data_IF_166684540306
#
_entry.id   IF_166684540306
#
_cell.length_a   1.000
_cell.length_b   1.000
_cell.length_c   1.000
_cell.angle_alpha   90.00
_cell.angle_beta   90.00
_cell.angle_gamma   90.00
#
_symmetry.space_group_name_H-M   'P 1'
#
loop_
_entity.id
_entity.type
_entity.pdbx_description
1 polymer ?
#
# COMPACT_ATOMS: atom_id res chain seq x y z
N UNK A 1 13.33 -0.35 23.78
CA UNK A 1 12.56 -0.64 23.93
C UNK A 1 11.35 0.05 23.63
N UNK A 2 11.00 0.04 21.99
CA UNK A 2 10.19 1.07 21.82
C UNK A 2 8.47 0.87 22.03
N UNK A 3 7.89 1.63 22.72
CA UNK A 3 6.78 0.87 23.53
C UNK A 3 5.50 1.04 22.20
N UNK A 4 4.86 -0.20 22.22
CA UNK A 4 3.54 -0.25 21.48
C UNK A 4 2.30 0.88 21.91
N UNK A 5 2.64 1.79 20.77
CA UNK A 5 1.72 2.65 21.52
C UNK A 5 0.32 2.86 20.69
N UNK A 6 0.10 1.12 19.76
CA UNK A 6 -1.22 0.75 19.22
C UNK A 6 -2.11 -0.18 20.26
N UNK A 7 -1.77 -0.68 21.65
CA UNK A 7 -2.36 -1.55 22.19
C UNK A 7 -2.34 -2.48 21.95
N UNK A 8 -1.76 -3.32 20.40
CA UNK A 8 -2.22 -4.50 19.68
C UNK A 8 -3.28 -4.17 18.64
N UNK A 9 -3.97 -3.47 18.31
CA UNK A 9 -4.84 -2.78 17.56
C UNK A 9 -4.32 -2.75 15.87
N UNK A 10 -4.69 -3.48 15.06
CA UNK A 10 -4.08 -3.52 13.53
C UNK A 10 -5.24 -2.91 13.17
N UNK A 11 -4.67 -2.39 11.45
CA UNK A 11 -5.38 -1.27 10.55
C UNK A 11 -5.73 0.12 11.14
N UNK A 12 -4.71 0.47 11.49
CA UNK A 12 -5.06 1.95 12.11
C UNK A 12 -3.99 3.02 11.52
N UNK A 13 -4.19 4.43 11.39
CA UNK A 13 -3.35 5.69 11.26
C UNK A 13 -3.23 6.43 12.42
N UNK A 14 -2.12 6.65 12.97
CA UNK A 14 -1.80 7.31 14.06
C UNK A 14 -0.94 8.80 13.08
N UNK A 15 -1.46 10.04 13.44
CA UNK A 15 -0.85 10.93 13.60
C UNK A 15 -0.39 11.21 14.47
N UNK A 16 1.36 12.24 14.27
CA UNK A 16 1.94 12.43 14.98
C UNK A 16 2.58 13.76 14.69
N UNK A 17 3.31 14.73 15.35
CA UNK A 17 4.15 15.90 15.03
C UNK A 17 5.07 15.85 16.14
N UNK A 18 6.38 16.58 15.65
CA UNK A 18 7.64 16.83 15.91
C UNK A 18 7.60 18.55 15.80
N UNK A 19 7.35 19.21 17.45
CA UNK A 19 6.91 20.64 17.48
C UNK A 19 8.67 21.69 17.45
N UNK A 20 9.69 20.64 17.23
CA UNK A 20 10.76 21.65 16.74
C UNK A 20 11.60 21.58 16.16
N UNK A 21 10.99 20.62 14.90
CA UNK A 21 11.48 20.62 13.38
C UNK A 21 10.31 21.03 12.28
N UNK A 22 9.25 21.88 13.24
CA UNK A 22 7.59 21.94 12.72
C UNK A 22 7.06 20.43 11.53
N UNK A 23 7.65 19.55 12.12
CA UNK A 23 7.30 18.29 11.17
C UNK A 23 5.68 17.88 11.67
N UNK A 24 5.22 17.25 10.58
CA UNK A 24 3.63 16.52 11.09
C UNK A 24 3.92 15.40 10.07
N UNK A 25 3.67 13.97 10.91
CA UNK A 25 3.14 12.95 10.06
C UNK A 25 2.45 11.94 10.40
N UNK A 26 2.46 10.83 9.61
CA UNK A 26 1.11 9.93 10.24
C UNK A 26 1.92 8.23 10.04
N UNK A 27 1.95 7.00 10.87
CA UNK A 27 2.16 5.93 10.49
C UNK A 27 0.99 5.66 10.52
N UNK A 28 0.87 4.61 9.52
CA UNK A 28 0.02 3.53 9.04
C UNK A 28 0.72 1.96 9.64
N UNK A 29 -0.53 1.13 10.03
CA UNK A 29 0.11 -0.36 10.09
C UNK A 29 -1.19 -0.86 9.53
N UNK A 30 -1.22 -1.59 8.62
CA UNK A 30 -2.01 -2.34 8.24
C UNK A 30 -1.54 -4.19 8.46
N UNK A 31 -2.84 -4.37 9.34
CA UNK A 31 -2.79 -5.77 9.65
C UNK A 31 -3.97 -6.66 8.46
N UNK A 32 -4.63 -7.38 9.17
CA UNK A 32 -5.88 -8.13 8.65
C UNK A 32 -6.36 -7.67 7.34
N UNK A 33 -6.49 -6.15 6.87
CA UNK A 33 -6.83 -5.69 5.88
C UNK A 33 -6.03 -5.67 4.74
N UNK A 34 -4.81 -5.55 4.91
CA UNK A 34 -3.65 -5.44 3.49
C UNK A 34 -3.11 -7.38 3.30
N UNK A 35 -3.52 -7.94 4.35
CA UNK A 35 -3.29 -9.72 4.13
C UNK A 35 -4.92 -10.05 3.02
N UNK A 36 -6.20 -9.21 3.55
CA UNK A 36 -7.53 -9.62 2.62
C UNK A 36 -6.98 -9.67 0.74
N UNK A 37 -6.90 -7.85 1.25
CA UNK A 37 -6.61 -7.76 -0.17
C UNK A 37 -5.92 -8.16 -0.90
N UNK A 38 -4.28 -8.70 -0.68
CA UNK A 38 -3.68 -9.07 -1.25
C UNK A 38 -3.60 -10.61 -1.87
N UNK A 39 -4.28 -11.63 -0.65
CA UNK A 39 -4.59 -12.71 -0.72
C UNK A 39 -5.84 -13.28 -1.78
N UNK A 40 -6.08 -12.32 -1.90
CA UNK A 40 -7.64 -12.82 -3.19
C UNK A 40 -7.48 -13.08 -4.24
N UNK A 41 -6.16 -13.07 -4.94
CA UNK A 41 -5.57 -12.76 -6.13
C UNK A 41 -4.71 -13.84 -6.63
N UNK A 42 -4.44 -14.58 -5.18
CA UNK A 42 -3.13 -15.19 -5.62
C UNK A 42 -1.42 -14.80 -6.03
N UNK A 43 -1.50 -13.23 -6.18
CA UNK A 43 -0.19 -12.83 -6.80
C UNK A 43 0.69 -13.38 -5.67
N UNK A 44 1.60 -13.33 -6.87
CA UNK A 44 3.20 -13.94 -6.44
C UNK A 44 4.03 -12.23 -5.85
N UNK A 45 4.62 -12.91 -5.03
CA UNK A 45 4.83 -12.12 -3.60
C UNK A 45 5.83 -11.25 -3.87
N UNK A 46 6.65 -10.63 -4.86
CA UNK A 46 6.95 -9.26 -5.79
C UNK A 46 5.73 -8.39 -5.87
N UNK A 47 4.66 -8.88 -6.52
CA UNK A 47 3.41 -8.20 -7.15
C UNK A 47 2.44 -7.75 -5.80
N UNK A 48 2.27 -8.36 -4.69
CA UNK A 48 1.93 -8.74 -3.73
C UNK A 48 2.18 -7.38 -2.99
N UNK A 49 3.59 -7.27 -2.68
CA UNK A 49 4.71 -6.07 -2.30
C UNK A 49 4.37 -4.55 -2.59
N UNK A 50 4.34 -5.04 -4.24
CA UNK A 50 3.61 -3.31 -4.80
C UNK A 50 2.44 -3.36 -4.35
N UNK A 51 1.43 -3.70 -4.30
CA UNK A 51 0.02 -3.40 -3.70
C UNK A 51 -0.23 -3.18 -2.73
N UNK A 52 0.51 -3.71 -1.42
CA UNK A 52 0.48 -3.28 -0.38
C UNK A 52 0.96 -2.33 0.00
N UNK A 53 2.19 -1.74 -0.64
CA UNK A 53 2.75 -0.25 -0.14
C UNK A 53 2.17 0.74 -1.07
N UNK A 54 1.25 0.59 -2.19
CA UNK A 54 0.41 1.11 -2.84
C UNK A 54 -0.59 1.80 -2.06
N UNK A 55 -1.36 0.29 -1.61
CA UNK A 55 -2.64 0.59 -0.43
C UNK A 55 -2.08 1.41 0.93
N UNK A 56 -0.64 0.91 1.38
CA UNK A 56 -0.53 1.52 2.46
C UNK A 56 -0.11 3.13 2.08
N UNK A 57 0.47 4.15 1.04
CA UNK A 57 0.05 4.83 0.80
C UNK A 57 -0.84 5.57 0.71
N UNK A 58 -2.04 5.22 -0.43
CA UNK A 58 -3.06 5.70 -0.85
C UNK A 58 -3.71 5.85 0.86
N UNK A 59 -3.69 4.78 2.03
CA UNK A 59 -4.53 5.32 2.88
C UNK A 59 -3.80 6.30 3.48
N UNK A 60 -2.55 6.32 4.07
CA UNK A 60 -1.87 7.46 4.46
C UNK A 60 -2.42 9.04 3.89
N UNK A 61 -2.30 8.72 2.34
CA UNK A 61 -2.74 10.14 1.82
C UNK A 61 -4.36 10.36 1.97
N UNK A 62 -5.25 9.40 2.12
CA UNK A 62 -6.70 9.54 2.41
C UNK A 62 -6.61 9.82 3.70
N UNK A 63 -6.39 9.15 4.61
CA UNK A 63 -6.41 10.24 6.30
C UNK A 63 -5.95 11.65 6.84
N UNK A 64 -5.15 12.07 5.30
CA UNK A 64 -4.75 13.77 5.94
C UNK A 64 -6.05 14.52 5.20
N UNK A 65 -6.67 13.83 4.15
CA UNK A 65 -7.71 14.83 3.36
C UNK A 65 -9.40 14.71 4.60
N UNK A 66 -9.55 16.04 4.43
CA UNK A 66 -11.32 16.16 4.91
C UNK A 66 -12.03 15.76 4.03
N UNK A 67 -12.46 15.29 3.32
CA UNK A 67 -13.37 14.70 2.52
C UNK A 67 -14.62 12.89 2.85
N UNK A 68 -15.82 13.74 2.09
CA UNK A 68 -16.93 12.60 2.40
C UNK A 68 -16.53 12.27 0.45
N UNK A 69 -16.08 10.82 0.25
CA UNK A 69 -16.38 10.85 -0.93
C UNK A 69 -15.13 9.15 -1.33
N UNK A 70 -14.70 9.51 -2.23
CA UNK A 70 -13.62 8.64 -3.12
C UNK A 70 -12.00 9.02 -3.40
N UNK A 71 -11.64 8.47 -3.08
CA UNK A 71 -9.93 8.58 -3.45
C UNK A 71 -9.71 7.47 -4.10
N UNK A 72 -8.67 7.87 -5.36
CA UNK A 72 -8.10 6.27 -6.26
C UNK A 72 -6.55 7.08 -6.69
N UNK A 73 -5.56 6.23 -6.24
CA UNK A 73 -4.10 5.89 -6.73
C UNK A 73 -4.40 5.10 -7.95
N UNK A 74 -3.89 5.24 -9.07
CA UNK A 74 -4.11 4.61 -10.55
C UNK A 74 -2.66 4.67 -10.72
N UNK A 75 -1.49 3.71 -11.19
CA UNK A 75 -0.25 3.69 -11.87
C UNK A 75 -0.30 2.93 -12.91
N UNK A 76 0.42 3.30 -13.84
CA UNK A 76 0.46 2.89 -15.41
C UNK A 76 2.16 2.54 -15.79
N UNK A 77 2.86 1.46 -15.89
CA UNK A 77 3.72 1.46 -16.20
C UNK A 77 4.38 0.13 -17.43
N UNK A 78 5.41 0.52 -17.73
CA UNK A 78 5.84 0.05 -18.79
C UNK A 78 6.96 -1.49 -18.49
N UNK A 79 6.99 -1.13 -16.71
CA UNK A 79 7.16 -2.75 -15.85
C UNK A 79 6.76 -3.82 -16.33
N UNK A 80 6.54 -5.09 -15.36
CA UNK A 80 6.52 -6.30 -15.25
C UNK A 80 4.94 -6.23 -14.55
N UNK A 81 5.01 -5.24 -13.34
CA UNK A 81 3.18 -4.52 -13.08
C UNK A 81 2.91 -3.85 -13.98
N UNK A 82 2.10 -3.64 -14.41
CA UNK A 82 1.56 -2.45 -15.85
C UNK A 82 1.00 -1.78 -14.89
N UNK A 83 0.36 -1.99 -14.25
CA UNK A 83 -1.02 -1.10 -13.67
C UNK A 83 -1.13 -1.37 -12.07
N UNK A 84 -1.34 -0.60 -11.45
CA UNK A 84 -1.68 -0.61 -9.68
C UNK A 84 -2.77 0.06 -9.91
N UNK A 85 -4.00 -0.40 -9.13
CA UNK A 85 -5.18 0.72 -8.79
C UNK A 85 -5.59 0.33 -7.10
N UNK A 86 -5.49 1.28 -6.32
CA UNK A 86 -6.25 1.11 -4.62
C UNK A 86 -7.53 2.27 -5.08
N UNK A 87 -8.29 2.07 -4.40
CA UNK A 87 -9.73 2.52 -4.27
C UNK A 87 -10.29 2.81 -2.98
N UNK A 88 -10.10 3.87 -2.05
CA UNK A 88 -10.95 3.82 -0.82
C UNK A 88 -11.60 4.77 -1.26
N UNK A 89 -13.03 4.38 0.00
CA UNK A 89 -14.61 5.08 -0.15
C UNK A 89 -14.47 5.32 1.08
N UNK A 90 -14.51 6.19 2.01
CA UNK A 90 -15.36 6.85 2.99
C UNK A 90 -16.69 6.01 3.16
N UNK A 91 -16.89 5.46 4.66
CA UNK A 91 -16.09 5.84 5.68
C UNK A 91 -14.71 4.45 5.77
N UNK A 92 -14.91 3.30 5.01
CA UNK A 92 -14.39 2.18 5.48
C UNK A 92 -13.86 1.36 4.32
N UNK A 93 -14.47 1.92 2.89
CA UNK A 93 -13.87 0.75 1.85
C UNK A 93 -12.55 0.56 1.28
N UNK A 94 -11.82 -0.85 1.04
CA UNK A 94 -10.66 -0.10 0.85
C UNK A 94 -10.84 -1.29 -0.61
N UNK A 95 -10.14 -1.42 -1.89
CA UNK A 95 -10.37 -1.88 -2.76
C UNK A 95 -8.98 -1.83 -3.22
N UNK A 96 -8.14 -2.81 -3.67
CA UNK A 96 -6.58 -2.53 -4.34
C UNK A 96 -6.71 -3.78 -6.12
N UNK A 97 -5.87 -3.63 -6.99
CA UNK A 97 -5.50 -4.52 -7.69
C UNK A 97 -4.43 -4.12 -8.48
N UNK A 98 -3.92 -5.63 -8.97
CA UNK A 98 -2.63 -5.23 -9.71
C UNK A 98 -2.83 -6.39 -10.78
N UNK A 99 -2.41 -5.42 -11.86
CA UNK A 99 -2.24 -6.22 -13.39
C UNK A 99 -0.40 -5.92 -13.35
N UNK A 100 -0.28 -7.22 -14.10
CA UNK A 100 1.00 -7.85 -14.19
C UNK A 100 1.56 -9.00 -15.20
N UNK A 101 2.71 -8.95 -15.95
CA UNK A 101 2.91 -10.34 -16.64
C UNK A 101 3.75 -11.08 -15.66
N UNK A 102 2.67 -12.03 -15.81
CA UNK A 102 3.43 -13.48 -14.85
C UNK A 102 4.90 -14.09 -15.21
N UNK A 103 5.11 -14.12 -16.63
CA UNK A 103 6.80 -14.09 -17.20
C UNK A 103 7.59 -13.60 -16.89
N UNK A 104 7.15 -12.48 -16.98
CA UNK A 104 8.27 -10.88 -16.82
C UNK A 104 8.59 -10.92 -15.15
N UNK A 105 7.57 -10.49 -14.68
CA UNK A 105 7.60 -10.85 -13.03
C UNK A 105 8.63 -12.05 -12.15
N UNK A 106 8.40 -13.67 -12.95
CA UNK A 106 9.47 -14.36 -13.08
C UNK A 106 10.90 -14.51 -13.21
N UNK A 107 10.82 -13.82 -14.12
CA UNK A 107 12.15 -13.59 -15.18
C UNK A 107 12.90 -12.66 -14.44
N UNK A 108 12.08 -11.40 -13.53
CA UNK A 108 12.38 -10.34 -12.61
C UNK A 108 12.91 -11.06 -11.26
N UNK A 109 12.07 -11.72 -10.68
CA UNK A 109 12.52 -12.72 -9.59
C UNK A 109 14.09 -13.50 -9.74
N UNK A 110 13.70 -14.10 -10.67
CA UNK A 110 15.03 -14.98 -11.21
C UNK A 110 16.66 -14.35 -11.89
N UNK A 111 16.17 -12.95 -11.56
CA UNK A 111 17.34 -12.12 -11.80
C UNK A 111 17.38 -11.24 -10.82
N UNK A 112 17.17 -11.67 -9.47
CA UNK A 112 17.19 -10.92 -8.00
C UNK A 112 16.38 -9.26 -8.60
N UNK A 113 15.79 -8.71 -9.56
CA UNK A 113 15.46 -7.57 -9.92
C UNK A 113 14.01 -7.43 -9.44
N UNK A 114 13.57 -8.31 -8.45
CA UNK A 114 11.76 -7.98 -7.94
C UNK A 114 11.60 -7.15 -6.69
N UNK A 115 12.25 -6.17 -6.45
CA UNK A 115 12.25 -5.21 -5.21
C UNK A 115 11.16 -4.09 -6.04
N UNK A 116 10.01 -3.09 -5.51
CA UNK A 116 8.79 -2.47 -5.47
C UNK A 116 9.30 -1.53 -7.18
N UNK A 117 10.39 -0.70 -6.92
CA UNK A 117 10.84 -0.21 -7.54
C UNK A 117 11.33 -0.47 -9.11
N UNK A 118 12.41 -1.40 -9.58
CA UNK A 118 12.03 -2.32 -10.40
C UNK A 118 11.00 -2.65 -11.22
N UNK A 119 9.86 -3.59 -10.57
CA UNK A 119 8.76 -3.77 -11.17
C UNK A 119 8.03 -2.73 -11.73
N UNK A 120 7.80 -1.61 -10.99
CA UNK A 120 6.84 -0.41 -11.91
C UNK A 120 7.81 -0.12 -12.95
#
# INVERSE_FOLDING_TARGET
MIPDLTGGADDIVVPFQVDELDLRGRVIRLGRTAGTIIERHGYPAPVARVLAEATALTLLLGSGLKFDGRLILQTQTDGPVRMVVVDVATPDRVRALARFDAEAVTAATAAGRDDPAALL
#
